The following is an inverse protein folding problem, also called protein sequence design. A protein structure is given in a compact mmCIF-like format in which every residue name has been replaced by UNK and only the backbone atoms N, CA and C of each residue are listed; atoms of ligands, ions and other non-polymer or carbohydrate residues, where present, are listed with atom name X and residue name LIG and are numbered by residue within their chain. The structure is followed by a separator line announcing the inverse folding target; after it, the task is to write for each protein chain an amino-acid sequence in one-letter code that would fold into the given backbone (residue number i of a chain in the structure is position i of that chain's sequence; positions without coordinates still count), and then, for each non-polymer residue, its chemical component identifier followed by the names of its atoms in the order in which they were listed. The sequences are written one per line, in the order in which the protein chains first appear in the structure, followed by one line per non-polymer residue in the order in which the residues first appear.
data_IF_486879073934
#
_entry.id   IF_486879073934
#
_cell.length_a   1.000
_cell.length_b   1.000
_cell.length_c   1.000
_cell.angle_alpha   90.00
_cell.angle_beta   90.00
_cell.angle_gamma   90.00
#
_symmetry.space_group_name_H-M   'P 1'
#
loop_
_entity.id
_entity.type
_entity.pdbx_description
1 polymer ?
#
# COMPACT_ATOMS: atom_id res chain seq x y z
N UNK A 1 10.91 -11.60 -19.24
CA UNK A 1 10.60 -12.34 -18.51
C UNK A 1 9.57 -11.24 -17.25
N UNK A 2 8.26 -11.68 -17.43
CA UNK A 2 7.68 -11.64 -16.14
C UNK A 2 8.08 -11.80 -14.88
N UNK A 3 8.52 -11.16 -13.68
CA UNK A 3 8.62 -12.03 -12.48
C UNK A 3 7.51 -12.24 -12.03
N UNK A 4 7.35 -13.86 -11.63
CA UNK A 4 6.36 -14.35 -10.89
C UNK A 4 6.70 -14.55 -9.29
N UNK A 5 7.60 -13.75 -8.31
CA UNK A 5 8.03 -13.93 -7.51
C UNK A 5 6.77 -13.32 -6.49
N UNK A 6 6.16 -13.46 -5.78
CA UNK A 6 5.71 -12.69 -4.82
C UNK A 6 5.95 -11.60 -4.05
N UNK A 7 5.36 -10.27 -4.49
CA UNK A 7 5.47 -8.72 -3.93
C UNK A 7 5.90 -8.75 -2.04
N UNK A 8 6.92 -8.56 -1.78
CA UNK A 8 7.44 -8.67 -0.31
C UNK A 8 7.95 -7.29 0.28
N UNK A 9 7.31 -6.63 1.22
CA UNK A 9 7.88 -4.97 1.53
C UNK A 9 8.05 -5.82 3.11
N UNK A 10 9.70 -5.85 3.32
CA UNK A 10 9.89 -5.61 4.54
C UNK A 10 10.68 -4.69 5.18
N UNK A 11 11.02 -4.85 7.03
CA UNK A 11 11.36 -3.86 7.66
C UNK A 11 10.46 -2.50 7.76
N UNK A 12 8.81 -2.67 7.85
CA UNK A 12 7.63 -1.62 8.11
C UNK A 12 7.82 -1.90 9.62
N UNK A 13 7.72 -0.76 10.85
CA UNK A 13 6.87 -0.58 11.85
C UNK A 13 5.98 0.09 12.07
N UNK A 14 5.31 -0.66 13.01
CA UNK A 14 3.74 -0.10 13.71
C UNK A 14 4.45 1.10 14.28
N UNK A 15 3.56 2.40 14.28
CA UNK A 15 4.29 3.63 14.66
C UNK A 15 3.17 3.63 16.48
N UNK A 16 4.09 4.26 17.03
CA UNK A 16 2.90 4.60 18.38
C UNK A 16 1.84 4.70 18.07
N UNK A 17 1.31 5.69 17.62
CA UNK A 17 0.11 6.28 17.12
C UNK A 17 -0.97 6.01 16.57
N UNK A 18 -0.33 4.49 16.30
CA UNK A 18 -1.41 3.17 15.53
C UNK A 18 -1.66 2.52 16.37
N UNK A 19 -1.30 2.12 17.73
CA UNK A 19 -1.57 1.55 19.22
C UNK A 19 -3.15 2.44 19.32
N UNK A 20 -3.96 1.46 19.31
CA UNK A 20 -5.37 1.84 20.35
C UNK A 20 -5.20 1.13 21.64
N UNK A 21 -6.69 2.03 22.37
CA UNK A 21 -6.49 1.74 23.89
C UNK A 21 -6.28 0.12 24.49
N UNK A 22 -6.37 -0.80 23.49
CA UNK A 22 -6.37 -2.17 23.84
C UNK A 22 -4.64 -2.71 23.76
N UNK A 23 -3.87 -1.66 23.44
CA UNK A 23 -2.58 -2.04 23.30
C UNK A 23 -2.38 -2.40 21.99
N UNK A 24 -2.81 -3.16 20.79
CA UNK A 24 -2.63 -3.68 19.76
C UNK A 24 -2.90 -2.18 18.60
N UNK A 25 -2.28 -2.76 17.38
CA UNK A 25 -2.29 -1.80 16.42
C UNK A 25 -4.06 -1.91 15.81
N UNK A 26 -4.40 -0.55 15.96
CA UNK A 26 -5.96 -0.09 15.17
C UNK A 26 -6.19 -0.83 13.95
N UNK A 27 -7.26 -1.34 13.89
CA UNK A 27 -7.58 -2.31 12.55
C UNK A 27 -7.97 -0.99 11.66
N UNK A 28 -7.87 0.26 11.69
CA UNK A 28 -8.10 1.09 10.33
C UNK A 28 -5.97 1.31 9.79
N UNK A 29 -5.66 1.17 10.86
CA UNK A 29 -4.06 1.21 10.46
C UNK A 29 -3.82 0.20 9.62
N UNK A 30 -4.31 -1.16 9.17
CA UNK A 30 -4.17 -2.34 8.91
C UNK A 30 -3.88 -1.70 6.78
N UNK A 31 -5.64 -0.96 6.92
CA UNK A 31 -5.42 -0.76 5.68
C UNK A 31 -4.35 0.26 5.23
N UNK A 32 -3.95 1.31 5.85
CA UNK A 32 -3.26 2.30 5.83
C UNK A 32 -1.70 1.57 5.11
N UNK A 33 -1.54 0.62 5.95
CA UNK A 33 0.14 -0.12 5.83
C UNK A 33 0.04 -0.95 4.06
N UNK A 34 -1.57 -1.57 4.16
CA UNK A 34 -1.45 -2.43 2.65
C UNK A 34 -1.72 -1.06 1.28
N UNK A 35 -2.01 0.15 1.51
CA UNK A 35 -2.22 0.39 0.85
C UNK A 35 -0.71 1.26 0.33
N UNK A 36 -0.36 1.92 1.28
CA UNK A 36 1.19 1.81 1.15
C UNK A 36 2.08 0.90 0.52
N UNK A 37 1.76 -0.63 0.64
CA UNK A 37 1.96 -1.51 0.01
C UNK A 37 1.90 -1.90 -1.50
N UNK A 38 0.52 -1.78 -1.77
CA UNK A 38 -0.18 -1.63 -3.15
C UNK A 38 0.69 -0.46 -4.23
N UNK A 39 0.81 1.07 -3.81
CA UNK A 39 1.79 1.71 -4.72
C UNK A 39 2.75 1.31 -4.84
N UNK A 40 3.56 0.93 -4.49
CA UNK A 40 4.66 0.25 -4.52
C UNK A 40 4.33 -1.05 -5.83
N UNK A 41 3.57 -1.85 -6.24
CA UNK A 41 3.36 -2.89 -6.74
C UNK A 41 2.62 -1.92 -8.04
N UNK A 42 1.99 -0.77 -7.72
CA UNK A 42 1.26 -0.31 -8.59
C UNK A 42 2.85 0.72 -9.53
N UNK A 43 3.38 1.20 -9.11
CA UNK A 43 4.48 2.13 -9.11
C UNK A 43 5.33 0.76 -10.19
N UNK A 44 5.43 -0.25 -9.91
CA UNK A 44 6.09 -1.27 -10.62
C UNK A 44 5.84 -2.07 -11.66
N UNK A 45 4.75 -1.57 -11.91
CA UNK A 45 3.37 -1.61 -13.18
C UNK A 45 3.24 -0.04 -14.31
N UNK A 46 3.98 0.77 -13.77
CA UNK A 46 3.94 1.75 -14.83
C UNK A 46 2.38 2.56 -14.29
N UNK A 47 1.70 2.58 -13.05
CA UNK A 47 0.87 2.65 -12.47
C UNK A 47 0.29 3.80 -11.43
N UNK A 48 1.67 4.30 -10.71
CA UNK A 48 1.76 4.85 -9.89
C UNK A 48 1.83 6.61 -10.23
N UNK A 49 2.46 7.36 -9.85
CA UNK A 49 1.89 8.82 -9.44
C UNK A 49 1.97 9.63 -10.75
N UNK A 50 2.76 9.48 -11.64
CA UNK A 50 3.20 9.35 -13.66
C UNK A 50 1.79 8.59 -14.20
N UNK A 51 1.44 7.98 -13.78
CA UNK A 51 0.57 7.11 -14.46
C UNK A 51 -1.03 8.08 -14.19
N UNK A 52 -0.81 8.77 -12.99
CA UNK A 52 -2.23 9.59 -12.80
C UNK A 52 -1.65 10.93 -13.83
N UNK A 53 -0.72 11.39 -13.64
CA UNK A 53 -0.29 13.01 -14.23
C UNK A 53 -0.63 12.66 -15.73
N UNK A 54 0.15 11.75 -16.41
CA UNK A 54 -0.09 11.89 -17.79
C UNK A 54 -0.98 10.86 -18.39
N UNK A 55 -1.83 10.20 -17.49
CA UNK A 55 -3.04 9.64 -18.57
C UNK A 55 -4.49 10.34 -17.82
N UNK A 56 -4.62 10.51 -16.94
CA UNK A 56 -5.72 11.20 -16.09
C UNK A 56 -6.82 9.68 -15.23
N UNK A 57 -5.90 8.93 -15.39
CA UNK A 57 -6.28 7.45 -14.57
C UNK A 57 -6.33 7.54 -12.87
N UNK A 58 -6.97 6.69 -12.24
CA UNK A 58 -7.23 6.63 -10.97
C UNK A 58 -7.72 4.96 -10.50
N UNK A 59 -7.71 4.52 -9.25
CA UNK A 59 -7.93 3.10 -8.95
C UNK A 59 -8.69 3.43 -7.55
N UNK A 60 -10.09 2.24 -7.53
CA UNK A 60 -10.79 2.69 -6.57
C UNK A 60 -10.44 0.72 -5.79
N UNK A 61 -10.54 0.94 -4.26
CA UNK A 61 -10.47 -0.71 -3.51
C UNK A 61 -12.14 -0.45 -3.81
N UNK A 62 -12.88 -1.86 -4.00
CA UNK A 62 -13.98 -2.11 -3.58
C UNK A 62 -14.51 -3.14 -2.42
N UNK A 63 -15.19 -2.77 -2.11
CA UNK A 63 -15.34 -3.26 -0.02
C UNK A 63 -16.71 -3.60 -0.19
#
# INVERSE_FOLDING_TARGET
MLNTSAYVKSGLSVKPDWIDYNGHMNMAYYTVLFDACIDDVFESFGLGPDYVKERGGSYYTLE
#
